data_IF_969052840878
#
_entry.id   IF_969052840878
#
_cell.length_a   1.000
_cell.length_b   1.000
_cell.length_c   1.000
_cell.angle_alpha   90.00
_cell.angle_beta   90.00
_cell.angle_gamma   90.00
#
_symmetry.space_group_name_H-M   'P 1'
#
loop_
_entity.id
_entity.type
_entity.pdbx_description
1 polymer ?
#
# COMPACT_ATOMS: atom_id res chain seq x y z
N UNK A 1 34.13 52.80 -36.20
CA UNK A 1 32.72 52.94 -35.47
C UNK A 1 32.13 51.69 -36.12
N UNK A 2 32.41 50.18 -35.34
CA UNK A 2 31.98 48.87 -35.80
C UNK A 2 30.85 48.57 -34.38
N UNK A 3 29.23 48.79 -34.61
CA UNK A 3 28.27 48.49 -34.11
C UNK A 3 28.64 46.96 -34.27
N UNK A 4 28.43 46.29 -32.92
CA UNK A 4 28.01 45.05 -33.22
C UNK A 4 26.80 45.11 -32.05
N UNK A 5 26.08 44.09 -32.93
CA UNK A 5 24.75 43.80 -32.72
C UNK A 5 24.05 42.40 -31.86
N UNK A 6 24.38 42.80 -30.42
CA UNK A 6 23.61 41.32 -29.62
C UNK A 6 22.53 40.72 -30.22
N UNK A 7 22.52 39.83 -30.47
CA UNK A 7 21.38 38.51 -30.94
C UNK A 7 21.24 37.81 -29.50
N UNK A 8 20.03 38.32 -28.69
CA UNK A 8 19.84 37.72 -27.46
C UNK A 8 19.07 36.22 -27.60
N UNK A 9 19.59 35.35 -27.21
CA UNK A 9 18.57 34.01 -28.03
C UNK A 9 18.05 33.81 -26.41
N UNK A 10 17.04 33.93 -26.40
CA UNK A 10 15.90 33.06 -25.03
C UNK A 10 15.21 31.89 -25.47
N UNK A 11 16.30 31.04 -24.70
CA UNK A 11 16.50 29.19 -24.58
C UNK A 11 14.67 29.20 -23.56
N UNK A 12 14.25 28.80 -24.41
CA UNK A 12 12.63 28.24 -23.85
C UNK A 12 13.36 27.05 -22.98
N UNK A 13 13.49 27.00 -21.56
CA UNK A 13 13.42 26.17 -20.86
C UNK A 13 12.18 25.62 -20.47
N UNK A 14 11.49 24.23 -21.78
CA UNK A 14 10.36 23.47 -21.59
C UNK A 14 10.77 22.87 -20.54
N UNK A 15 10.19 23.08 -18.91
CA UNK A 15 10.11 22.26 -17.88
C UNK A 15 8.92 20.54 -18.40
N UNK A 16 9.65 19.96 -18.48
CA UNK A 16 9.42 18.33 -18.63
C UNK A 16 8.30 18.06 -17.62
N UNK A 17 7.34 18.28 -17.31
CA UNK A 17 6.57 17.46 -16.40
C UNK A 17 6.58 15.97 -16.54
N UNK A 18 7.81 15.75 -15.36
CA UNK A 18 7.77 14.63 -15.10
C UNK A 18 6.52 13.98 -14.27
N UNK A 19 5.94 12.53 -14.81
CA UNK A 19 4.88 11.96 -14.72
C UNK A 19 4.77 11.26 -13.59
N UNK A 20 4.02 11.74 -12.36
CA UNK A 20 4.30 11.15 -10.98
C UNK A 20 4.39 10.00 -11.22
N UNK A 21 5.70 9.57 -10.04
CA UNK A 21 6.42 7.90 -10.22
C UNK A 21 5.77 7.36 -9.24
N UNK A 22 4.53 7.79 -8.83
CA UNK A 22 3.76 7.01 -7.55
C UNK A 22 2.39 7.47 -7.70
N UNK A 23 0.96 6.85 -8.17
CA UNK A 23 -0.42 6.87 -7.69
C UNK A 23 -0.77 5.89 -6.74
N UNK A 24 -1.42 6.88 -5.68
CA UNK A 24 -2.00 6.49 -4.13
C UNK A 24 -3.21 6.54 -4.45
N UNK A 25 -4.26 5.92 -4.51
CA UNK A 25 -5.87 5.34 -4.35
C UNK A 25 -6.36 5.50 -2.84
N UNK A 26 -6.93 5.82 -2.73
CA UNK A 26 -8.39 4.91 -1.49
C UNK A 26 -9.48 4.09 -2.55
N UNK A 27 -9.39 2.84 -2.04
CA UNK A 27 -10.48 1.96 -2.78
C UNK A 27 -11.18 1.40 -1.73
N UNK A 28 -11.87 0.38 -2.53
CA UNK A 28 -13.26 -0.02 -1.41
C UNK A 28 -12.93 -1.06 -0.62
N UNK A 29 -11.21 -2.14 -0.93
CA UNK A 29 -10.99 -3.20 -0.89
C UNK A 29 -9.61 -3.08 -0.22
N UNK A 30 -9.17 -1.61 -0.41
CA UNK A 30 -7.33 -1.16 0.31
C UNK A 30 -6.87 -0.21 -0.66
N UNK A 31 -5.69 -0.14 -0.67
CA UNK A 31 -4.60 1.19 -0.80
C UNK A 31 -4.15 1.09 -2.12
N UNK A 32 -4.52 0.90 -3.15
CA UNK A 32 -4.15 1.18 -4.32
C UNK A 32 -2.61 1.56 -4.96
N UNK A 33 -1.88 1.07 -5.06
CA UNK A 33 -0.58 1.82 -5.29
C UNK A 33 0.06 1.36 -6.86
N UNK A 34 -0.12 2.61 -7.96
CA UNK A 34 0.37 2.27 -9.10
C UNK A 34 1.57 2.96 -9.68
N UNK A 35 2.54 2.06 -9.55
CA UNK A 35 3.92 2.21 -9.84
C UNK A 35 4.06 1.92 -11.41
N UNK A 36 5.45 2.68 -11.79
CA UNK A 36 5.57 2.35 -13.54
C UNK A 36 5.82 0.52 -13.46
N UNK A 37 5.70 0.28 -14.54
CA UNK A 37 5.68 -1.01 -14.84
C UNK A 37 7.58 -1.34 -14.70
N UNK A 38 8.12 -2.17 -14.29
CA UNK A 38 7.18 -3.83 -13.55
C UNK A 38 6.95 -4.21 -12.72
N UNK A 39 6.81 -3.01 -11.80
CA UNK A 39 6.09 -3.46 -10.78
C UNK A 39 4.47 -2.99 -10.51
N UNK A 40 3.87 -2.22 -11.53
CA UNK A 40 2.65 -1.88 -12.01
C UNK A 40 1.92 -1.57 -10.29
N UNK A 41 0.62 -2.21 -10.70
CA UNK A 41 -0.36 -1.63 -9.58
C UNK A 41 -0.11 -2.77 -8.59
N UNK A 42 -0.07 -2.49 -7.52
CA UNK A 42 -0.06 -3.44 -5.81
C UNK A 42 -1.31 -2.77 -5.19
N UNK A 43 -2.02 -4.12 -4.42
CA UNK A 43 -2.69 -3.29 -3.37
C UNK A 43 -2.36 -3.50 -1.98
N UNK A 44 -1.99 -2.47 -1.22
CA UNK A 44 -1.61 -2.77 0.53
C UNK A 44 -3.25 -2.57 0.72
N UNK A 45 -3.14 -3.15 2.11
CA UNK A 45 -4.38 -3.60 3.28
C UNK A 45 -4.76 -2.58 3.56
N UNK A 46 -6.04 -2.09 3.81
CA UNK A 46 -6.49 -1.11 4.83
C UNK A 46 -5.71 -1.52 6.63
N UNK A 47 -5.21 -0.78 7.07
CA UNK A 47 -5.09 -1.00 8.78
C UNK A 47 -5.55 -2.12 9.15
N UNK A 48 -5.51 -3.41 9.96
CA UNK A 48 -6.46 -3.76 10.45
C UNK A 48 -5.69 -3.73 11.85
N UNK A 49 -6.65 -3.48 13.25
CA UNK A 49 -6.32 -2.68 14.14
C UNK A 49 -7.14 -4.15 15.17
N UNK A 50 -6.33 -4.47 16.28
CA UNK A 50 -6.71 -5.60 16.83
C UNK A 50 -5.96 -5.69 18.20
N UNK A 51 -6.36 -6.28 19.73
CA UNK A 51 -6.11 -5.99 20.70
C UNK A 51 -4.86 -7.09 20.88
N UNK A 52 -3.89 -6.93 21.36
CA UNK A 52 -2.73 -8.12 21.56
C UNK A 52 -3.26 -9.02 22.48
N UNK A 53 -2.59 -10.26 21.81
CA UNK A 53 -3.20 -11.63 21.71
C UNK A 53 -4.64 -12.53 20.95
N UNK A 54 -4.75 -10.99 20.13
CA UNK A 54 -6.20 -11.15 19.09
C UNK A 54 -5.26 -11.36 17.81
N UNK A 55 -6.47 -12.22 16.89
CA UNK A 55 -6.21 -11.91 15.44
C UNK A 55 -6.47 -10.57 14.87
N UNK A 56 -5.73 -10.33 14.15
CA UNK A 56 -5.54 -9.32 12.65
C UNK A 56 -7.20 -9.41 12.77
N UNK A 57 -7.90 -7.98 12.80
CA UNK A 57 -8.61 -7.91 11.46
C UNK A 57 -8.78 -6.93 10.90
N UNK A 58 -8.84 -6.99 9.69
CA UNK A 58 -9.59 -5.71 8.63
C UNK A 58 -10.91 -4.88 9.49
N UNK A 59 -10.96 -3.68 8.76
CA UNK A 59 -12.19 -3.29 9.16
C UNK A 59 -13.42 -4.01 8.30
N UNK A 60 -15.22 -3.68 9.13
CA UNK A 60 -16.07 -4.77 8.95
C UNK A 60 -16.71 -3.12 7.76
N UNK A 61 -16.47 -2.20 7.57
CA UNK A 61 -16.92 -1.03 6.67
C UNK A 61 -15.98 0.02 6.53
N UNK A 62 -15.62 0.29 5.40
CA UNK A 62 -14.54 0.72 4.57
C UNK A 62 -15.33 2.18 4.06
N UNK A 63 -15.71 3.08 4.34
CA UNK A 63 -16.41 4.92 3.62
C UNK A 63 -15.10 5.53 3.06
N UNK A 64 -14.91 5.34 1.44
CA UNK A 64 -14.10 6.40 1.10
C UNK A 64 -14.87 7.93 0.66
N UNK A 65 -14.21 8.81 0.86
CA UNK A 65 -14.56 10.46 0.85
C UNK A 65 -13.29 11.07 0.41
N UNK A 66 -13.07 11.22 -1.28
CA UNK A 66 -12.06 12.26 -1.86
C UNK A 66 -10.35 11.14 -1.14
N UNK A 67 -9.82 11.91 -0.23
CA UNK A 67 -8.44 11.74 0.30
C UNK A 67 -8.58 11.00 1.30
N UNK A 68 -9.69 10.60 2.04
CA UNK A 68 -9.93 10.36 3.31
C UNK A 68 -10.94 8.68 3.60
N UNK A 69 -10.04 8.13 4.23
CA UNK A 69 -10.74 6.25 4.27
C UNK A 69 -11.61 6.47 6.22
N UNK A 70 -12.75 6.21 5.92
CA UNK A 70 -13.41 6.28 7.14
C UNK A 70 -13.98 4.57 7.86
N UNK A 71 -13.11 3.76 8.60
CA UNK A 71 -12.84 2.23 8.95
C UNK A 71 -13.91 1.93 9.93
N UNK A 72 -14.54 1.40 10.26
CA UNK A 72 -15.38 0.75 11.32
C UNK A 72 -14.98 -0.57 11.76
N UNK A 73 -14.70 -1.24 12.64
CA UNK A 73 -14.01 -2.28 12.70
C UNK A 73 -15.08 -3.34 13.63
N UNK A 74 -15.51 -4.35 13.66
CA UNK A 74 -16.32 -5.31 14.60
C UNK A 74 -16.17 -5.64 16.22
N UNK A 75 -14.83 -4.60 16.37
CA UNK A 75 -14.54 -4.91 17.79
C UNK A 75 -15.15 -3.42 18.22
N UNK A 76 -15.61 -2.62 17.29
CA UNK A 76 -16.51 -1.08 17.79
C UNK A 76 -15.25 0.23 18.02
N UNK A 77 -13.81 -0.54 17.53
CA UNK A 77 -12.50 0.54 16.93
C UNK A 77 -13.05 1.64 15.79
N UNK A 78 -12.77 2.48 15.58
CA UNK A 78 -13.26 3.40 14.44
C UNK A 78 -12.15 3.92 13.92
N UNK A 79 -11.86 4.17 12.81
CA UNK A 79 -10.39 5.20 12.50
C UNK A 79 -10.61 5.80 11.41
N UNK A 80 -10.05 6.89 11.21
CA UNK A 80 -9.89 8.01 9.66
C UNK A 80 -8.29 7.32 9.64
N UNK A 81 -8.42 7.02 8.03
CA UNK A 81 -6.85 7.14 7.45
C UNK A 81 -6.65 8.14 6.49
N UNK A 82 -6.12 9.19 6.53
CA UNK A 82 -6.16 10.52 5.46
C UNK A 82 -4.99 10.15 4.97
N UNK A 83 -4.73 10.31 3.65
CA UNK A 83 -3.99 10.47 2.44
C UNK A 83 -3.32 11.50 1.68
N UNK A 84 -1.97 12.19 2.19
CA UNK A 84 -1.57 12.87 2.17
C UNK A 84 -0.78 12.96 0.43
N UNK A 85 -0.65 14.23 0.34
CA UNK A 85 0.13 14.63 -1.27
C UNK A 85 1.99 14.58 -1.34
N UNK A 86 2.40 13.95 -0.11
CA UNK A 86 3.77 13.59 0.24
C UNK A 86 3.56 12.18 0.33
N UNK A 87 2.53 11.63 -0.09
CA UNK A 87 2.70 9.80 0.68
C UNK A 87 2.22 9.84 1.56
N UNK A 88 2.34 10.54 2.87
CA UNK A 88 1.66 9.87 4.09
C UNK A 88 0.54 9.40 3.91
N UNK A 89 0.35 8.61 4.93
CA UNK A 89 -0.33 7.99 5.28
C UNK A 89 -0.66 8.16 6.89
N UNK A 90 -1.94 9.05 7.20
CA UNK A 90 -2.50 9.32 8.81
C UNK A 90 -3.79 9.05 9.08
N UNK A 91 -3.08 7.85 10.18
CA UNK A 91 -4.21 7.01 10.86
C UNK A 91 -4.77 7.98 12.03
N UNK A 92 -5.99 7.84 12.28
CA UNK A 92 -6.28 8.56 13.39
C UNK A 92 -7.85 7.59 13.95
N UNK A 93 -7.06 6.66 15.09
CA UNK A 93 -8.43 5.68 15.80
C UNK A 93 -8.72 6.17 17.36
N UNK A 94 -10.10 5.84 16.94
CA UNK A 94 -10.85 6.25 18.27
C UNK A 94 -11.88 4.99 18.43
N UNK A 95 -11.93 5.06 19.82
CA UNK A 95 -12.78 4.24 20.23
C UNK A 95 -12.19 2.47 20.66
N UNK A 96 -10.91 2.66 20.93
CA UNK A 96 -10.08 1.52 21.01
C UNK A 96 -10.29 0.39 22.04
N UNK A 97 -10.68 -0.81 21.75
CA UNK A 97 -10.44 -1.85 22.99
C UNK A 97 -9.38 -1.26 24.28
N UNK A 98 -10.08 -1.56 25.57
CA UNK A 98 -9.26 -1.46 26.54
C UNK A 98 -7.83 -2.09 26.24
N UNK A 99 -6.54 -1.83 26.63
CA UNK A 99 -5.01 -2.39 26.78
C UNK A 99 -4.43 -2.24 25.44
N UNK A 100 -3.34 -2.95 25.14
CA UNK A 100 -2.32 -2.83 24.07
C UNK A 100 -2.75 -3.00 22.83
N UNK A 101 -3.00 -2.12 22.33
CA UNK A 101 -3.62 -2.44 21.23
C UNK A 101 -2.38 -2.38 19.32
N UNK A 102 -2.92 -2.73 18.52
CA UNK A 102 -1.56 -3.21 17.64
C UNK A 102 -2.32 -2.96 16.45
N UNK A 103 -1.82 -2.68 15.32
CA UNK A 103 -2.11 -2.44 14.22
C UNK A 103 -0.94 -2.87 13.39
N UNK A 104 -1.53 -3.54 11.86
CA UNK A 104 -1.04 -4.07 11.08
C UNK A 104 -1.26 -3.94 9.96
N UNK A 105 -0.48 -3.60 9.04
CA UNK A 105 -0.61 -3.85 7.42
C UNK A 105 0.02 -5.05 6.60
N UNK A 106 -0.74 -5.25 5.45
CA UNK A 106 -0.13 -6.44 4.26
C UNK A 106 -0.38 -5.87 3.04
N UNK A 107 0.99 -6.04 2.67
CA UNK A 107 0.47 -6.05 0.70
C UNK A 107 1.23 -7.36 0.20
N UNK A 108 0.57 -7.72 -0.51
CA UNK A 108 0.68 -9.01 -1.90
C UNK A 108 0.58 -8.76 -2.77
N UNK A 109 1.59 -9.55 -2.95
CA UNK A 109 1.66 -9.66 -4.55
C UNK A 109 2.20 -11.00 -5.37
N UNK A 110 2.36 -11.04 -6.75
CA UNK A 110 2.07 -12.17 -7.44
C UNK A 110 3.74 -12.38 -7.40
N UNK A 111 3.62 -14.28 -7.32
CA UNK A 111 5.07 -14.69 -7.34
C UNK A 111 5.31 -14.44 -9.23
N UNK A 112 4.80 -15.17 -9.89
CA UNK A 112 4.24 -14.92 -11.26
C UNK A 112 4.96 -13.38 -11.42
N UNK A 113 4.58 -12.46 -11.22
CA UNK A 113 5.47 -11.24 -11.65
C UNK A 113 6.28 -11.03 -11.25
N UNK A 114 6.42 -11.00 -9.72
CA UNK A 114 7.71 -10.55 -9.33
C UNK A 114 9.05 -11.30 -9.28
N UNK A 115 8.90 -12.40 -9.01
CA UNK A 115 10.02 -13.75 -8.75
C UNK A 115 11.34 -13.73 -10.16
N UNK A 116 12.53 -13.28 -9.74
CA UNK A 116 13.31 -13.43 -10.52
C UNK A 116 13.44 -11.95 -11.27
N UNK A 117 12.79 -10.94 -10.76
CA UNK A 117 12.76 -9.92 -11.43
C UNK A 117 12.85 -8.27 -10.80
N UNK A 118 12.10 -8.36 -9.65
CA UNK A 118 12.11 -7.69 -8.70
C UNK A 118 13.11 -7.95 -7.18
N UNK A 119 13.98 -6.53 -6.99
CA UNK A 119 14.32 -6.83 -5.46
C UNK A 119 13.73 -6.06 -4.68
N UNK A 120 14.18 -6.14 -3.42
CA UNK A 120 13.66 -6.16 -2.30
C UNK A 120 14.72 -5.93 -1.02
N UNK A 121 14.53 -4.74 -0.51
CA UNK A 121 15.55 -4.05 0.83
C UNK A 121 14.78 -4.41 2.47
N UNK A 122 15.29 -4.15 2.92
CA UNK A 122 14.77 -3.60 4.37
C UNK A 122 16.13 -2.96 5.16
N UNK A 123 15.11 -1.18 5.49
CA UNK A 123 16.12 -0.23 5.54
C UNK A 123 17.38 0.12 4.98
N UNK A 124 17.57 0.06 4.01
CA UNK A 124 18.51 0.59 3.10
C UNK A 124 19.67 -0.86 3.07
N UNK A 125 19.22 -1.96 3.35
CA UNK A 125 19.71 -3.10 3.50
C UNK A 125 20.34 -2.93 1.67
N UNK A 126 21.54 -4.01 1.23
CA UNK A 126 21.79 -4.50 -0.16
C UNK A 126 20.50 -4.80 -0.62
N UNK A 127 19.85 -4.55 -1.97
CA UNK A 127 18.83 -5.06 -2.68
C UNK A 127 19.36 -6.90 -3.05
N UNK A 128 18.18 -7.74 -2.41
CA UNK A 128 18.14 -8.90 -3.06
C UNK A 128 17.25 -9.19 -3.77
N UNK A 129 17.14 -9.85 -4.72
CA UNK A 129 16.59 -10.28 -5.85
C UNK A 129 15.10 -11.48 -4.75
N UNK A 130 13.83 -11.16 -5.64
CA UNK A 130 13.02 -12.35 -5.00
C UNK A 130 13.08 -13.58 -5.48
N UNK A 131 13.09 -14.40 -4.86
CA UNK A 131 13.26 -15.95 -5.17
C UNK A 131 12.64 -16.38 -6.25
N UNK A 132 13.01 -17.26 -7.25
CA UNK A 132 12.43 -17.46 -8.93
C UNK A 132 12.15 -18.49 -8.08
N UNK A 133 12.43 -19.75 -7.26
CA UNK A 133 12.27 -21.22 -6.98
C UNK A 133 11.37 -20.48 -5.84
N UNK A 134 10.12 -21.11 -5.17
CA UNK A 134 10.08 -21.58 -3.61
C UNK A 134 11.12 -21.74 -2.36
N UNK A 135 11.04 -20.83 -1.80
CA UNK A 135 12.32 -21.00 -0.52
C UNK A 135 11.93 -21.76 0.29
N UNK A 136 12.74 -22.48 1.31
CA UNK A 136 12.20 -23.56 2.33
C UNK A 136 12.15 -22.44 3.26
N UNK A 137 10.84 -22.81 4.35
CA UNK A 137 10.69 -21.98 5.59
C UNK A 137 9.72 -20.61 5.47
N UNK A 138 9.75 -20.26 4.02
CA UNK A 138 8.88 -19.07 3.78
C UNK A 138 8.81 -17.83 4.72
N UNK A 139 10.09 -17.86 4.99
CA UNK A 139 10.56 -16.32 5.59
C UNK A 139 11.82 -15.44 4.25
N UNK A 140 12.08 -14.38 3.41
CA UNK A 140 12.87 -13.92 3.34
C UNK A 140 13.15 -12.48 4.35
N UNK A 141 12.30 -12.54 5.13
CA UNK A 141 12.61 -11.56 6.23
C UNK A 141 11.85 -11.63 7.49
N UNK A 142 12.26 -11.49 9.21
CA UNK A 142 12.04 -11.17 10.06
C UNK A 142 12.86 -10.51 11.15
N UNK A 143 11.78 -9.44 11.73
CA UNK A 143 12.83 -8.75 12.26
C UNK A 143 12.14 -7.07 12.31
N UNK A 144 12.39 -6.26 13.46
CA UNK A 144 12.34 -5.18 13.64
C UNK A 144 12.77 -4.09 12.60
N UNK A 145 12.01 -3.26 11.78
CA UNK A 145 12.48 -2.68 10.47
C UNK A 145 11.28 -1.11 11.06
N UNK A 146 11.85 -0.37 9.83
CA UNK A 146 10.59 0.59 9.64
C UNK A 146 10.64 0.91 8.41
N UNK A 147 11.14 -0.01 7.34
CA UNK A 147 11.33 0.51 6.27
C UNK A 147 11.72 -0.88 5.22
N UNK A 148 10.29 -1.02 4.03
CA UNK A 148 10.56 -2.17 3.49
C UNK A 148 10.09 -1.63 1.65
N UNK A 149 11.21 -1.72 1.02
CA UNK A 149 11.57 -1.46 -0.27
C UNK A 149 11.26 -2.36 -1.39
N UNK A 150 10.61 -2.60 -2.72
CA UNK A 150 10.47 -3.12 -3.77
C UNK A 150 10.86 -2.24 -4.56
N UNK A 151 12.11 -2.93 -5.34
CA UNK A 151 12.64 -2.21 -6.50
C UNK A 151 12.66 -3.10 -8.04
N UNK A 152 12.85 -2.57 -9.40
CA UNK A 152 12.54 -3.45 -10.57
C UNK A 152 13.61 -2.69 -11.23
N UNK A 153 14.30 -3.21 -12.29
CA UNK A 153 15.04 -2.86 -13.59
C UNK A 153 14.25 -1.77 -14.39
N UNK A 154 14.17 -0.22 -14.63
CA UNK A 154 13.78 1.04 -15.28
C UNK A 154 12.76 0.74 -14.55
N UNK A 155 12.41 1.00 -13.34
CA UNK A 155 11.13 1.54 -12.20
C UNK A 155 11.74 2.30 -11.15
N UNK A 156 11.42 2.93 -10.78
CA UNK A 156 11.58 3.75 -9.45
C UNK A 156 11.38 3.15 -8.24
N UNK A 157 10.42 2.39 -8.23
CA UNK A 157 10.20 1.29 -6.83
C UNK A 157 9.24 1.60 -5.93
N UNK A 158 8.85 1.04 -5.03
CA UNK A 158 7.48 1.37 -4.62
C UNK A 158 8.48 0.90 -2.81
N UNK A 159 8.27 2.05 -1.92
CA UNK A 159 8.48 1.75 -0.53
C UNK A 159 7.24 1.98 0.50
N UNK A 160 7.06 1.20 1.79
CA UNK A 160 6.69 1.64 3.24
C UNK A 160 7.20 1.63 4.19
N UNK A 161 7.18 2.75 4.65
CA UNK A 161 7.59 2.90 6.08
C UNK A 161 6.70 3.39 6.73
N UNK A 162 6.67 2.68 7.80
CA UNK A 162 6.32 2.66 9.33
C UNK A 162 7.22 3.72 10.34
N UNK A 163 6.86 3.73 11.36
CA UNK A 163 6.96 4.63 12.56
C UNK A 163 7.98 3.73 13.04
N UNK A 164 7.49 2.25 13.79
CA UNK A 164 8.25 1.74 14.56
C UNK A 164 7.84 0.46 14.46
N UNK A 165 8.03 -0.92 14.75
CA UNK A 165 7.58 -2.32 15.08
C UNK A 165 8.12 -2.86 14.05
N UNK A 166 7.46 -4.31 13.98
CA UNK A 166 8.34 -5.72 13.65
C UNK A 166 7.69 -5.93 11.88
N UNK A 167 8.59 -6.42 11.16
CA UNK A 167 7.85 -6.45 9.93
C UNK A 167 8.32 -8.23 9.53
N UNK A 168 7.40 -8.66 8.15
CA UNK A 168 7.99 -9.63 7.26
C UNK A 168 7.91 -9.95 6.45
N UNK A 169 8.38 -10.80 5.51
CA UNK A 169 8.67 -10.47 3.84
C UNK A 169 8.60 -11.90 3.73
N UNK A 170 7.34 -12.85 3.57
CA UNK A 170 7.02 -14.15 3.22
C UNK A 170 6.91 -14.37 1.91
N UNK A 171 7.64 -15.65 1.46
CA UNK A 171 7.26 -16.73 0.30
C UNK A 171 5.62 -17.23 0.55
N UNK A 172 5.17 -16.85 -0.01
CA UNK A 172 3.67 -17.76 0.69
C UNK A 172 3.60 -18.94 -0.31
N UNK A 173 4.59 -19.49 -1.62
CA UNK A 173 4.93 -20.53 -2.05
C UNK A 173 5.42 -22.00 -0.79
N UNK A 174 5.68 -21.36 0.36
CA UNK A 174 5.80 -22.46 1.38
C UNK A 174 4.37 -22.82 1.34
N UNK A 175 3.47 -22.26 1.79
CA UNK A 175 2.12 -22.56 1.95
C UNK A 175 1.06 -22.92 0.81
N UNK A 176 1.85 -23.21 -0.48
CA UNK A 176 0.76 -23.52 -1.90
C UNK A 176 -0.25 -22.09 -2.50
N UNK A 177 0.52 -20.96 -1.81
CA UNK A 177 -0.21 -19.86 -2.74
C UNK A 177 0.77 -19.29 -3.59
N UNK A 178 0.52 -18.80 -4.74
CA UNK A 178 1.14 -18.33 -5.53
C UNK A 178 1.77 -16.67 -5.48
N UNK A 179 2.16 -16.30 -4.30
CA UNK A 179 2.66 -14.36 -4.13
C UNK A 179 4.03 -14.57 -2.73
N UNK A 180 4.25 -13.42 -2.63
CA UNK A 180 4.92 -13.23 -1.77
C UNK A 180 4.12 -11.98 -1.03
N UNK A 181 4.27 -11.97 0.19
CA UNK A 181 3.18 -11.09 1.14
C UNK A 181 4.41 -10.59 2.05
N UNK A 182 4.32 -8.99 2.13
CA UNK A 182 4.64 -8.18 3.27
C UNK A 182 3.71 -7.97 4.21
N UNK A 183 4.42 -8.13 5.87
CA UNK A 183 3.34 -7.75 7.07
C UNK A 183 4.21 -6.74 7.58
N UNK A 184 3.83 -5.89 8.26
CA UNK A 184 4.18 -5.16 9.58
C UNK A 184 3.15 -5.37 10.81
N UNK A 185 3.76 -4.69 11.67
CA UNK A 185 3.00 -5.23 12.55
C UNK A 185 3.08 -4.31 13.91
N UNK A 186 3.06 -3.27 14.50
CA UNK A 186 3.14 -2.04 15.42
C UNK A 186 2.22 -1.61 16.68
N UNK A 187 2.48 -1.58 17.76
CA UNK A 187 1.86 -0.89 18.59
C UNK A 187 1.15 0.31 18.09
N UNK A 188 -0.47 0.24 18.29
CA UNK A 188 -1.22 1.93 18.09
C UNK A 188 -0.71 2.88 19.16
N UNK A 189 -0.27 3.87 18.74
CA UNK A 189 0.09 4.63 20.15
C UNK A 189 -0.93 5.29 20.73
N UNK A 190 -1.83 5.45 21.98
CA UNK A 190 -2.09 5.82 22.88
C UNK A 190 -2.98 7.13 22.60
N UNK A 191 -2.53 7.63 22.38
CA UNK A 191 -2.51 9.68 21.99
C UNK A 191 -1.62 9.70 20.55
N UNK A 192 -2.67 10.49 19.98
CA UNK A 192 -1.42 11.10 18.95
C UNK A 192 -2.11 10.02 17.62
N UNK A 193 -1.80 10.46 16.33
CA UNK A 193 -1.64 10.03 14.59
C UNK A 193 -1.01 8.78 15.02
N UNK A 194 -1.30 7.41 14.25
CA UNK A 194 -0.14 6.95 13.61
C UNK A 194 -0.27 7.21 12.47
N UNK A 195 1.20 7.21 12.03
CA UNK A 195 1.81 7.67 10.68
C UNK A 195 2.76 6.90 9.90
N UNK A 196 2.21 6.28 8.67
CA UNK A 196 2.94 5.47 7.94
C UNK A 196 3.06 6.43 6.61
N UNK A 197 3.98 6.19 5.57
CA UNK A 197 4.36 6.65 4.38
C UNK A 197 4.52 5.60 3.21
N UNK A 198 4.09 6.04 2.42
CA UNK A 198 4.28 4.95 1.03
C UNK A 198 4.49 6.39 -0.12
N UNK A 199 5.72 5.46 -0.52
CA UNK A 199 6.72 6.70 -1.64
C UNK A 199 7.67 5.85 -2.59
N UNK A 200 7.80 5.98 -3.37
CA UNK A 200 8.70 5.76 -4.68
C UNK A 200 9.97 5.30 -3.99
N UNK A 201 10.96 4.34 -4.17
CA UNK A 201 12.43 4.35 -4.13
C UNK A 201 13.11 5.22 -3.51
N UNK A 202 13.50 6.29 -4.75
CA UNK A 202 13.94 7.16 -4.84
C UNK A 202 13.47 8.78 -4.36
N UNK A 203 12.38 8.40 -3.82
CA UNK A 203 11.70 9.99 -2.78
C UNK A 203 10.88 11.07 -3.76
N UNK A 204 10.92 10.42 -5.04
CA UNK A 204 9.74 11.15 -5.71
C UNK A 204 8.82 11.45 -5.45
N UNK A 205 7.97 12.25 -6.08
CA UNK A 205 6.55 12.96 -5.44
C UNK A 205 5.72 11.82 -5.62
N UNK A 206 4.63 11.62 -4.49
CA UNK A 206 3.51 10.60 -4.75
C UNK A 206 2.40 11.74 -5.11
N UNK A 207 1.74 11.41 -5.94
CA UNK A 207 0.13 11.51 -6.65
C UNK A 207 -1.39 11.26 -6.07
N UNK A 208 -2.09 11.75 -5.46
CA UNK A 208 -2.96 11.22 -5.33
C UNK A 208 -4.06 11.25 -6.65
N UNK A 209 -4.70 10.14 -6.55
CA UNK A 209 -5.59 9.87 -7.87
C UNK A 209 -6.66 10.39 -7.38
N UNK A 210 -7.96 10.73 -8.03
CA UNK A 210 -8.93 10.89 -7.75
C UNK A 210 -10.09 10.03 -7.14
N UNK A 211 -9.99 9.97 -5.70
CA UNK A 211 -10.90 9.62 -4.73
C UNK A 211 -12.16 9.51 -5.51
N UNK A 212 -12.63 7.79 -5.61
CA UNK A 212 -13.78 8.05 -5.62
C UNK A 212 -14.84 7.71 -4.24
N UNK A 213 -15.86 8.38 -4.36
CA UNK A 213 -16.73 7.95 -3.42
C UNK A 213 -17.44 7.06 -3.71
N UNK A 214 -17.23 5.40 -2.53
CA UNK A 214 -17.06 3.99 -2.58
C UNK A 214 -17.99 4.01 -0.63
N UNK A 215 -18.48 3.23 -0.49
CA UNK A 215 -18.95 2.92 0.23
C UNK A 215 -18.80 1.25 0.65
N UNK A 216 -18.23 0.38 0.80
CA UNK A 216 -18.53 -0.98 1.02
C UNK A 216 -20.00 -2.05 1.40
N UNK A 217 -21.07 -0.73 2.15
CA UNK A 217 -22.20 -0.81 1.48
C UNK A 217 -23.00 -1.05 0.63
N UNK A 218 -22.46 0.12 -0.67
CA UNK A 218 -22.61 0.07 -1.66
C UNK A 218 -22.44 -0.82 -2.47
N UNK A 219 -21.79 -1.84 -2.22
CA UNK A 219 -21.22 -3.31 -2.95
C UNK A 219 -22.25 -4.91 -2.43
N UNK A 220 -22.86 -4.37 -1.62
CA UNK A 220 -23.54 -5.53 -1.55
C UNK A 220 -25.53 -5.38 -2.31
N UNK A 221 -24.96 -6.22 -3.45
CA UNK A 221 -25.83 -6.31 -4.62
C UNK A 221 -26.37 -8.01 -2.96
N UNK A 222 -27.90 -8.18 -3.11
CA UNK A 222 -28.29 -9.35 -2.24
C UNK A 222 -27.99 -10.24 -3.42
N UNK A 223 -27.41 -11.77 -2.83
CA UNK A 223 -27.70 -12.85 -4.03
C UNK A 223 -28.91 -12.74 -3.97
N UNK A 224 -29.25 -12.85 -5.40
CA UNK A 224 -31.25 -12.76 -5.83
C UNK A 224 -31.56 -13.47 -5.15
N UNK A 225 -32.60 -13.92 -4.45
CA UNK A 225 -33.52 -15.22 -3.78
C UNK A 225 -33.58 -16.23 -5.16
N UNK A 226 -32.73 -17.83 -4.98
CA UNK A 226 -33.28 -18.27 -5.91
C UNK A 226 -34.45 -19.29 -5.97
N UNK A 227 -35.58 -18.42 -6.35
CA UNK A 227 -36.85 -18.44 -6.68
C UNK A 227 -36.96 -18.41 -8.57
N UNK A 228 -36.29 -18.33 -9.02
CA UNK A 228 -36.13 -18.22 -10.79
C UNK A 228 -35.59 -19.18 -11.16
N UNK A 229 -36.10 -20.38 -11.11
CA UNK A 229 -36.15 -22.14 -11.73
C UNK A 229 -36.38 -21.64 -13.56
N UNK A 230 -36.81 -20.41 -13.92
CA UNK A 230 -37.09 -20.67 -15.37
C UNK A 230 -36.23 -20.21 -16.19
N UNK A 231 -34.78 -20.51 -16.08
CA UNK A 231 -33.68 -19.79 -16.44
C UNK A 231 -32.15 -21.16 -16.56
N UNK A 232 -32.91 -22.44 -16.71
CA UNK A 232 -31.97 -23.58 -17.43
C UNK A 232 -32.60 -24.30 -19.12
N UNK A 233 -31.91 -23.39 -19.90
CA UNK A 233 -32.87 -24.33 -21.00
C UNK A 233 -32.49 -26.21 -20.73
N UNK A 234 -33.51 -26.81 -20.86
CA UNK A 234 -33.64 -28.53 -21.38
C UNK A 234 -32.61 -29.04 -22.58
#
# INVERSE_FOLDING_TARGET
>A
MKKHTSLTLAALALAAATAPALELNLGADGIELKAKEPIGTIKLSYPKIFKEGQNAQGPATVNVTNDTAYLTFANGAKATLKAGADGSLTLNATSLPEGNVKVSHSLGFSAKAFAGKTSWSINDSEPKLLPETKTPGGFLFRGDALRMLLSAEGSEGLGVTIPFGYQELQDQREWNTQSFRWNSFSHLPKEGPYVYTVRTADGSPVTLGKGRIVSTEDLYVPYPDSKDESLWPG
#
